data_IF_372782667472
#
_entry.id   IF_372782667472
#
_cell.length_a   1.000
_cell.length_b   1.000
_cell.length_c   1.000
_cell.angle_alpha   90.00
_cell.angle_beta   90.00
_cell.angle_gamma   90.00
#
_symmetry.space_group_name_H-M   'P 1'
#
loop_
_entity.id
_entity.type
_entity.pdbx_description
1 polymer ?
#
# COMPACT_ATOMS: atom_id res chain seq x y z
N UNK A 1 -11.77 -5.64 17.16
CA UNK A 1 -12.28 -5.70 15.68
C UNK A 1 -13.96 -5.53 16.04
N UNK A 2 -14.10 -5.26 15.41
CA UNK A 2 -15.62 -4.39 15.03
C UNK A 2 -16.65 -4.89 14.44
N UNK A 3 -17.51 -5.99 14.62
CA UNK A 3 -18.24 -6.79 13.69
C UNK A 3 -19.44 -6.32 13.01
N UNK A 4 -19.49 -5.37 13.37
CA UNK A 4 -21.11 -4.53 13.30
C UNK A 4 -20.66 -3.39 12.27
N UNK A 5 -19.36 -3.08 12.22
CA UNK A 5 -18.39 -2.41 10.81
C UNK A 5 -18.61 -2.74 9.85
N UNK A 6 -18.96 -2.34 8.63
CA UNK A 6 -18.58 -2.67 7.01
C UNK A 6 -17.30 -3.36 6.79
N UNK A 7 -16.76 -3.79 5.95
CA UNK A 7 -15.05 -4.03 5.60
C UNK A 7 -14.63 -3.13 5.27
N UNK A 8 -13.62 -3.12 5.91
CA UNK A 8 -12.19 -2.11 6.00
C UNK A 8 -12.60 -0.78 6.45
N UNK A 9 -13.60 -0.63 7.43
CA UNK A 9 -14.08 0.49 7.93
C UNK A 9 -13.63 1.05 9.23
N UNK A 10 -13.39 1.57 9.78
CA UNK A 10 -13.46 2.07 11.20
C UNK A 10 -13.96 3.59 12.16
N UNK A 11 -13.67 3.43 13.03
CA UNK A 11 -14.04 4.36 14.15
C UNK A 11 -13.04 4.66 14.94
N UNK A 12 -13.02 5.98 15.28
CA UNK A 12 -11.95 6.53 16.56
C UNK A 12 -13.22 7.46 17.29
N UNK A 13 -12.72 6.87 18.53
CA UNK A 13 -13.29 7.98 19.87
C UNK A 13 -12.23 8.22 20.85
N UNK A 14 -12.14 9.82 21.24
CA UNK A 14 -11.56 10.13 22.60
C UNK A 14 -12.64 10.21 23.65
N UNK A 15 -11.99 9.77 24.45
CA UNK A 15 -12.92 9.79 26.14
C UNK A 15 -11.23 10.80 26.73
N UNK A 16 -12.23 10.67 28.16
CA UNK A 16 -10.84 11.60 29.03
C UNK A 16 -8.94 10.78 28.99
N UNK A 17 -8.74 10.11 29.42
CA UNK A 17 -7.71 9.39 28.96
C UNK A 17 -7.29 8.01 27.72
N UNK A 18 -8.51 8.06 26.69
CA UNK A 18 -8.17 6.86 25.95
C UNK A 18 -8.43 7.85 24.78
N UNK A 19 -7.69 6.75 23.53
CA UNK A 19 -8.12 7.19 21.80
C UNK A 19 -8.32 5.56 21.46
N UNK A 20 -9.75 5.40 21.30
CA UNK A 20 -10.33 4.21 21.04
C UNK A 20 -10.24 3.92 19.74
N UNK A 21 -9.42 2.91 18.55
CA UNK A 21 -9.41 2.52 17.47
C UNK A 21 -10.64 1.25 17.46
N UNK A 22 -11.54 1.62 16.99
CA UNK A 22 -12.26 -0.40 16.55
C UNK A 22 -12.75 0.22 15.17
N UNK A 23 -12.18 -1.12 14.43
CA UNK A 23 -11.79 -1.64 12.46
C UNK A 23 -12.85 -2.84 12.86
N UNK A 24 -13.25 -3.07 10.94
CA UNK A 24 -14.15 -3.91 10.67
C UNK A 24 -13.05 -5.46 10.93
N UNK A 25 -11.85 -5.37 10.46
CA UNK A 25 -10.99 -5.84 9.78
C UNK A 25 -9.41 -5.20 9.87
N UNK A 26 -8.32 -5.96 9.52
CA UNK A 26 -6.81 -5.64 9.85
C UNK A 26 -6.79 -4.00 8.83
N UNK A 27 -7.55 -4.17 7.63
CA UNK A 27 -7.27 -3.13 6.77
C UNK A 27 -8.09 -1.63 7.34
N UNK A 28 -9.02 -2.07 7.81
CA UNK A 28 -9.76 -0.80 8.90
C UNK A 28 -8.88 -0.27 10.04
N UNK A 29 -7.89 -1.18 10.30
CA UNK A 29 -7.16 -1.12 11.27
C UNK A 29 -5.85 0.16 10.93
N UNK A 30 -5.43 -0.45 9.36
CA UNK A 30 -4.01 0.37 8.88
C UNK A 30 -5.27 1.73 8.60
N UNK A 31 -6.10 1.99 7.69
CA UNK A 31 -6.44 3.08 7.55
C UNK A 31 -6.96 3.69 8.50
N UNK A 32 -7.39 2.92 10.29
CA UNK A 32 -7.59 3.99 10.98
C UNK A 32 -6.06 4.64 12.11
N UNK A 33 -5.57 3.90 11.39
CA UNK A 33 -3.79 4.50 12.20
C UNK A 33 -3.40 5.51 11.31
N UNK A 34 -3.90 5.26 9.84
CA UNK A 34 -2.84 6.40 8.68
C UNK A 34 -4.22 7.10 9.11
N UNK A 35 -5.38 7.61 9.47
CA UNK A 35 -5.90 8.43 9.90
C UNK A 35 -5.91 9.26 11.25
N UNK A 36 -5.29 8.72 12.48
CA UNK A 36 -4.29 9.06 13.33
C UNK A 36 -3.33 10.10 12.99
N UNK A 37 -2.50 9.48 12.22
CA UNK A 37 -0.90 9.94 11.52
C UNK A 37 -1.82 10.95 10.94
N UNK A 38 -2.41 11.03 9.95
CA UNK A 38 -2.74 12.37 9.16
C UNK A 38 -3.06 13.36 10.18
N UNK A 39 -4.26 13.06 10.43
CA UNK A 39 -5.31 14.04 11.28
C UNK A 39 -4.68 15.01 12.53
N UNK A 40 -4.05 13.75 13.59
CA UNK A 40 -3.27 14.17 14.59
C UNK A 40 -1.81 14.98 14.73
N UNK A 41 -1.21 14.17 13.84
CA UNK A 41 0.41 14.38 13.78
C UNK A 41 0.72 14.58 12.62
N UNK A 42 -0.55 15.20 11.37
CA UNK A 42 0.02 16.11 10.54
C UNK A 42 0.73 15.21 9.40
N UNK A 43 0.85 13.82 9.28
CA UNK A 43 1.62 13.26 8.02
C UNK A 43 0.48 13.26 7.38
N UNK A 44 0.62 13.94 6.09
CA UNK A 44 0.06 13.27 4.74
C UNK A 44 0.66 12.23 3.56
N UNK A 45 -0.45 11.73 3.08
CA UNK A 45 -0.43 10.54 2.26
C UNK A 45 0.74 10.72 1.62
N UNK A 46 1.31 11.40 1.16
CA UNK A 46 2.40 11.80 0.16
C UNK A 46 3.63 12.11 0.60
N UNK A 47 3.75 12.23 2.24
CA UNK A 47 4.83 13.09 3.06
C UNK A 47 6.21 12.89 2.65
N UNK A 48 6.39 11.58 2.12
CA UNK A 48 7.75 11.17 2.14
C UNK A 48 7.82 11.24 0.15
N UNK A 49 6.91 11.98 -0.64
CA UNK A 49 7.12 12.08 -2.25
C UNK A 49 7.24 13.64 -2.08
N UNK A 50 6.22 14.60 -1.32
CA UNK A 50 6.36 16.09 -1.40
C UNK A 50 7.39 16.89 -0.49
N UNK A 51 8.32 15.93 0.19
CA UNK A 51 9.27 16.94 0.89
C UNK A 51 8.61 17.85 2.34
N UNK A 52 7.73 16.69 2.60
CA UNK A 52 6.33 17.32 3.86
C UNK A 52 7.90 18.43 4.55
N UNK A 53 7.34 19.64 5.13
CA UNK A 53 7.89 20.00 6.74
C UNK A 53 7.53 19.07 7.62
N UNK A 54 8.39 18.49 8.65
CA UNK A 54 7.68 17.97 9.81
C UNK A 54 8.15 19.11 11.00
N UNK A 55 7.12 18.93 11.78
CA UNK A 55 7.35 20.03 12.93
C UNK A 55 7.46 18.96 14.26
N UNK A 56 8.29 18.81 15.03
CA UNK A 56 8.79 18.00 16.03
C UNK A 56 7.58 18.32 17.41
N UNK A 57 6.63 17.69 18.14
CA UNK A 57 5.84 17.89 18.63
C UNK A 57 6.22 17.32 20.04
N UNK A 58 6.29 18.17 21.30
CA UNK A 58 6.74 16.95 22.50
C UNK A 58 4.94 16.16 23.10
N UNK A 59 4.08 16.88 21.94
CA UNK A 59 2.80 16.18 22.61
C UNK A 59 1.68 16.62 21.61
N UNK A 60 0.49 16.05 21.38
CA UNK A 60 -0.91 16.57 20.84
C UNK A 60 -2.05 16.29 21.60
N UNK A 61 -2.83 17.11 21.55
CA UNK A 61 -4.08 17.14 22.49
C UNK A 61 -5.32 16.78 21.77
N UNK A 62 -5.75 16.13 21.88
CA UNK A 62 -7.06 15.54 20.90
C UNK A 62 -8.14 16.13 22.07
N UNK A 63 -9.24 16.89 21.76
CA UNK A 63 -10.54 17.18 22.23
C UNK A 63 -11.00 15.84 22.49
N UNK A 64 -11.83 15.41 24.06
CA UNK A 64 -12.73 14.51 24.75
C UNK A 64 -13.89 14.94 23.76
N UNK A 65 -14.55 13.64 23.27
CA UNK A 65 -15.91 13.70 22.59
C UNK A 65 -15.73 13.69 20.87
N UNK A 66 -14.20 13.38 20.70
CA UNK A 66 -13.82 13.41 19.15
C UNK A 66 -14.25 12.07 19.05
N UNK A 67 -15.63 12.27 17.44
CA UNK A 67 -15.52 11.01 16.88
C UNK A 67 -15.14 10.55 15.39
N UNK A 68 -14.45 10.51 15.02
CA UNK A 68 -14.36 10.09 13.46
C UNK A 68 -14.57 8.33 12.74
N UNK A 69 -15.92 8.75 11.98
CA UNK A 69 -16.15 7.81 11.69
C UNK A 69 -15.52 7.32 10.08
N UNK A 70 -15.36 6.56 9.23
CA UNK A 70 -14.77 6.39 8.05
C UNK A 70 -15.61 5.95 7.04
N UNK A 71 -15.59 7.12 5.60
CA UNK A 71 -16.42 6.74 5.00
C UNK A 71 -16.44 5.28 3.87
N UNK A 72 -17.59 4.91 3.50
CA UNK A 72 -18.06 3.44 2.86
C UNK A 72 -17.41 3.68 1.83
N UNK A 73 -16.70 2.77 1.63
CA UNK A 73 -16.02 3.14 -0.39
C UNK A 73 -17.18 2.67 -1.46
N UNK A 74 -17.11 3.07 -2.44
CA UNK A 74 -18.00 3.02 -3.42
C UNK A 74 -17.85 1.61 -4.05
N UNK A 75 -15.77 1.62 -4.15
CA UNK A 75 -15.97 0.49 -5.50
C UNK A 75 -14.74 -0.92 -4.19
N UNK A 76 -15.11 -1.72 -4.74
CA UNK A 76 -14.54 -2.67 -3.79
C UNK A 76 -12.95 -3.06 -4.33
N UNK A 77 -12.45 -2.86 -4.97
CA UNK A 77 -11.19 -2.86 -5.11
C UNK A 77 -10.12 -1.00 -5.64
N UNK A 78 -9.26 -0.79 -4.89
CA UNK A 78 -9.01 0.52 -5.46
C UNK A 78 -7.46 0.56 -5.42
N UNK A 79 -6.75 0.86 -6.07
CA UNK A 79 -5.18 0.35 -6.72
C UNK A 79 -4.48 1.09 -7.83
N UNK A 80 -3.39 0.91 -7.63
CA UNK A 80 -2.51 1.66 -8.80
C UNK A 80 -1.86 0.45 -9.15
N UNK A 81 -0.99 1.12 -10.36
CA UNK A 81 -0.09 0.01 -11.24
C UNK A 81 1.81 0.95 -10.37
N UNK A 82 2.50 0.33 -9.78
CA UNK A 82 3.45 0.97 -9.10
C UNK A 82 4.78 0.69 -10.43
N UNK A 83 4.62 1.83 -11.67
CA UNK A 83 5.78 1.48 -12.71
C UNK A 83 6.80 2.09 -12.34
N UNK A 84 7.43 0.86 -12.19
CA UNK A 84 8.73 1.22 -11.74
C UNK A 84 10.29 1.36 -12.38
N UNK A 85 9.71 0.52 -14.00
CA UNK A 85 10.75 0.63 -14.81
C UNK A 85 11.61 1.95 -14.61
N UNK A 86 11.01 3.35 -14.59
CA UNK A 86 11.40 4.00 -15.63
C UNK A 86 11.59 5.61 -13.88
N UNK A 87 10.86 5.10 -13.09
CA UNK A 87 10.50 6.21 -11.66
C UNK A 87 11.19 5.23 -10.35
N UNK A 88 11.44 4.14 -10.45
CA UNK A 88 11.82 3.43 -9.06
C UNK A 88 13.14 2.74 -9.43
N UNK A 89 13.06 2.26 -10.32
CA UNK A 89 13.95 0.99 -10.53
C UNK A 89 15.79 1.77 -10.15
N UNK A 90 16.08 2.32 -10.02
CA UNK A 90 17.82 3.05 -10.08
C UNK A 90 17.71 3.95 -9.28
N UNK A 91 16.32 3.98 -8.56
CA UNK A 91 16.33 5.42 -7.21
C UNK A 91 16.20 4.39 -5.83
N UNK A 92 17.60 5.06 -5.32
CA UNK A 92 17.59 3.73 -3.75
C UNK A 92 17.60 5.17 -2.88
N UNK A 93 17.17 5.00 -1.60
CA UNK A 93 16.97 6.13 -0.10
C UNK A 93 18.19 4.87 0.96
N UNK A 94 19.13 5.99 1.38
CA UNK A 94 19.73 5.63 2.27
C UNK A 94 20.35 4.41 1.96
N UNK A 95 20.37 4.28 0.73
CA UNK A 95 21.26 2.62 -0.05
C UNK A 95 20.09 1.17 0.22
N UNK A 96 18.89 1.51 0.60
CA UNK A 96 17.73 0.90 0.71
C UNK A 96 16.90 0.57 -0.75
N UNK A 97 16.85 -0.13 -1.89
CA UNK A 97 16.11 -0.34 -2.97
C UNK A 97 15.22 -0.21 -2.96
N UNK A 98 14.79 -0.93 -1.52
CA UNK A 98 13.20 -1.75 -1.53
C UNK A 98 12.63 -0.17 -0.99
N UNK A 99 12.85 0.59 -0.61
CA UNK A 99 12.05 2.04 -0.02
C UNK A 99 11.44 2.75 -0.64
N UNK A 100 11.53 2.73 -1.67
CA UNK A 100 10.77 3.63 -2.80
C UNK A 100 9.07 2.57 -3.18
N UNK A 101 9.31 1.18 -3.08
CA UNK A 101 8.67 0.35 -3.00
C UNK A 101 7.66 0.02 -1.67
N UNK A 102 8.41 0.13 -1.01
CA UNK A 102 7.40 0.15 0.75
C UNK A 102 6.31 1.74 0.69
N UNK A 103 7.47 2.64 0.48
CA UNK A 103 6.66 3.92 0.60
C UNK A 103 5.68 4.24 -0.97
N UNK A 104 5.44 3.59 -1.53
CA UNK A 104 4.66 3.53 -2.48
C UNK A 104 3.48 2.86 -2.09
N UNK A 105 3.75 1.91 -1.43
CA UNK A 105 2.58 0.51 -1.02
C UNK A 105 1.79 1.04 0.34
N UNK A 106 2.70 1.99 1.41
CA UNK A 106 2.11 2.95 2.29
C UNK A 106 1.24 4.31 1.69
N UNK A 107 2.04 4.65 0.91
CA UNK A 107 1.11 5.90 0.18
C UNK A 107 -0.22 5.63 -0.09
N UNK A 108 -0.19 4.13 -0.94
CA UNK A 108 -1.76 3.89 -1.44
C UNK A 108 -2.65 3.58 -0.51
N UNK A 109 -2.25 2.91 0.74
CA UNK A 109 -2.62 2.50 1.99
C UNK A 109 -3.42 3.68 2.61
N UNK A 110 -2.39 4.66 2.67
CA UNK A 110 -3.01 5.86 3.45
C UNK A 110 -3.93 6.94 2.20
N UNK A 111 -4.00 6.39 1.26
CA UNK A 111 -5.31 6.84 0.22
C UNK A 111 -6.05 6.53 0.72
N UNK A 112 -6.28 5.05 1.31
CA UNK A 112 -7.34 3.88 1.54
C UNK A 112 -7.30 2.78 0.31
N UNK A 113 -6.30 2.84 -0.59
CA UNK A 113 -6.36 1.73 -1.86
C UNK A 113 -5.93 0.03 -0.94
N UNK A 114 -6.59 -0.63 -1.84
CA UNK A 114 -6.05 -1.90 -1.10
C UNK A 114 -5.68 -3.30 -2.24
N UNK A 115 -5.57 -2.76 -3.87
CA UNK A 115 -4.81 -3.19 -4.75
C UNK A 115 -3.58 -2.46 -5.00
N UNK A 116 -2.55 -3.73 -5.31
CA UNK A 116 -1.34 -3.14 -6.33
C UNK A 116 -1.12 -4.39 -7.82
N UNK A 117 -0.36 -3.79 -8.31
CA UNK A 117 0.37 -4.03 -9.37
C UNK A 117 1.83 -3.65 -8.56
N UNK A 118 2.56 -5.00 -8.09
CA UNK A 118 3.85 -4.25 -7.61
C UNK A 118 4.71 -3.87 -7.81
N UNK A 119 4.84 -3.69 -9.33
CA UNK A 119 6.52 -3.24 -10.30
C UNK A 119 5.82 -4.32 -11.68
N UNK A 120 6.96 -4.20 -12.25
CA UNK A 120 6.98 -5.10 -13.61
C UNK A 120 8.04 -5.60 -13.71
N UNK A 121 8.20 -7.56 -14.21
CA UNK A 121 9.11 -8.39 -13.77
C UNK A 121 9.96 -8.79 -12.70
N UNK A 122 10.93 -8.76 -13.19
CA UNK A 122 11.98 -8.85 -11.48
C UNK A 122 11.28 -7.85 -10.16
N UNK A 123 10.87 -6.85 -10.40
CA UNK A 123 10.28 -5.79 -9.59
C UNK A 123 9.15 -6.97 -8.73
N UNK A 124 8.20 -6.84 -9.33
CA UNK A 124 6.85 -7.44 -8.89
C UNK A 124 7.24 -8.60 -8.33
N UNK A 125 8.10 -9.43 -8.63
CA UNK A 125 8.80 -10.77 -8.06
C UNK A 125 9.77 -10.31 -6.80
N UNK A 126 10.10 -9.69 -6.45
CA UNK A 126 10.58 -9.07 -5.46
C UNK A 126 9.58 -8.56 -4.24
N UNK A 127 8.81 -7.64 -5.05
CA UNK A 127 8.16 -6.63 -4.01
C UNK A 127 6.84 -7.10 -3.47
N UNK A 128 5.95 -7.96 -4.21
CA UNK A 128 4.76 -8.65 -4.31
C UNK A 128 4.38 -8.90 -2.60
N UNK A 129 5.44 -10.08 -2.68
CA UNK A 129 5.77 -10.24 -0.79
C UNK A 129 5.46 -9.31 0.28
N UNK A 130 6.23 -8.27 0.10
CA UNK A 130 5.70 -6.75 1.03
C UNK A 130 4.67 -6.45 0.52
N UNK A 131 4.36 -6.53 -0.41
CA UNK A 131 3.08 -5.47 -0.83
C UNK A 131 1.70 -6.35 0.35
N UNK A 132 1.95 -7.57 0.21
CA UNK A 132 0.95 -8.77 0.60
C UNK A 132 1.38 -8.87 2.23
N UNK A 133 2.73 -8.77 2.62
CA UNK A 133 2.57 -8.66 3.72
C UNK A 133 1.69 -7.00 4.57
N UNK A 134 1.84 -5.87 3.77
CA UNK A 134 1.25 -5.28 3.95
C UNK A 134 -0.16 -4.48 3.85
N UNK A 135 -0.93 -6.17 3.70
CA UNK A 135 -2.36 -6.05 3.75
C UNK A 135 -2.76 -5.92 2.00
N UNK A 136 -2.16 -5.60 0.93
CA UNK A 136 -2.26 -5.62 -0.29
C UNK A 136 -2.97 -6.44 -0.74
N UNK A 137 -3.94 -6.04 -1.97
CA UNK A 137 -4.39 -7.29 -2.88
C UNK A 137 -3.41 -7.13 -4.16
N UNK A 138 -2.78 -8.32 -4.48
CA UNK A 138 -1.40 -8.41 -5.54
C UNK A 138 -2.55 -8.74 -6.92
N UNK A 139 -2.64 -7.67 -7.89
CA UNK A 139 -2.53 -8.01 -8.91
C UNK A 139 -1.36 -8.08 -10.53
N UNK A 140 -1.41 -8.30 -11.79
CA UNK A 140 -0.32 -8.16 -12.63
C UNK A 140 -0.28 -7.00 -13.35
N UNK A 141 0.74 -7.31 -13.55
CA UNK A 141 0.94 -6.48 -15.39
C UNK A 141 0.64 -7.44 -16.28
N UNK A 142 -0.22 -6.00 -17.82
CA UNK A 142 -0.37 -7.06 -18.73
C UNK A 142 0.77 -8.16 -19.51
N UNK A 143 1.66 -7.43 -19.02
CA UNK A 143 2.75 -8.18 -19.93
C UNK A 143 3.21 -9.47 -18.87
N UNK A 144 2.46 -9.97 -17.84
CA UNK A 144 2.94 -10.57 -17.00
C UNK A 144 1.39 -11.59 -16.52
N UNK A 145 0.34 -12.12 -17.78
CA UNK A 145 -0.69 -12.57 -16.97
C UNK A 145 -0.80 -13.66 -16.85
N UNK A 146 -1.51 -13.88 -15.37
CA UNK A 146 -2.20 -14.39 -14.24
C UNK A 146 -0.94 -14.78 -13.74
N UNK A 147 0.20 -13.74 -13.30
CA UNK A 147 1.45 -14.02 -12.68
C UNK A 147 2.82 -14.30 -13.51
N UNK A 148 2.55 -14.95 -14.45
CA UNK A 148 3.54 -15.98 -15.58
C UNK A 148 4.58 -14.66 -15.64
N UNK A 149 5.81 -15.30 -15.33
CA UNK A 149 6.78 -14.70 -15.62
C UNK A 149 7.14 -14.67 -17.43
N UNK A 150 7.50 -13.70 -17.95
CA UNK A 150 7.55 -13.40 -19.64
C UNK A 150 8.31 -14.36 -20.00
N UNK A 151 8.25 -15.33 -20.89
CA UNK A 151 9.30 -15.97 -21.45
C UNK A 151 11.00 -15.79 -21.70
N UNK A 152 11.49 -15.11 -21.98
CA UNK A 152 12.43 -14.10 -22.44
C UNK A 152 12.95 -13.59 -20.97
N UNK A 153 12.69 -13.54 -19.58
CA UNK A 153 13.14 -13.76 -18.23
C UNK A 153 12.76 -15.00 -18.15
N UNK A 154 12.51 -15.64 -17.69
CA UNK A 154 12.08 -17.25 -17.49
C UNK A 154 13.24 -17.90 -18.16
N UNK A 155 13.52 -17.93 -19.48
CA UNK A 155 14.33 -18.53 -20.40
C UNK A 155 15.37 -17.27 -21.35
N UNK A 156 16.27 -16.86 -20.60
CA UNK A 156 16.45 -16.05 -21.34
C UNK A 156 18.05 -16.64 -22.31
N UNK A 157 18.45 -17.79 -22.48
CA UNK A 157 18.79 -18.62 -23.53
C UNK A 157 17.79 -19.38 -24.81
N UNK A 158 16.87 -19.11 -24.51
CA UNK A 158 15.78 -19.52 -25.43
C UNK A 158 15.33 -18.33 -26.61
N UNK A 159 15.17 -18.83 -27.78
CA UNK A 159 14.42 -17.73 -28.36
C UNK A 159 13.03 -18.54 -28.29
N UNK A 160 11.69 -16.62 -27.69
CA UNK A 160 10.62 -17.02 -27.56
C UNK A 160 10.28 -17.36 -28.36
N UNK A 161 10.22 -18.44 -29.29
CA UNK A 161 9.16 -19.50 -30.32
C UNK A 161 8.60 -20.70 -30.00
N UNK A 162 7.08 -20.50 -29.82
CA UNK A 162 6.44 -21.29 -29.58
C UNK A 162 6.21 -22.77 -30.20
N UNK A 163 7.15 -22.72 -31.47
CA UNK A 163 6.84 -23.92 -32.48
C UNK A 163 7.92 -24.66 -32.17
N UNK A 164 9.62 -23.94 -31.02
CA UNK A 164 10.36 -24.62 -30.81
C UNK A 164 10.37 -25.41 -29.74
N UNK A 165 9.36 -24.64 -28.34
CA UNK A 165 9.31 -25.36 -27.03
C UNK A 165 8.16 -25.15 -26.93
N UNK A 166 7.01 -25.80 -27.68
CA UNK A 166 5.75 -25.78 -27.17
C UNK A 166 5.17 -26.44 -25.69
N UNK A 167 6.19 -26.80 -24.83
CA UNK A 167 6.36 -27.15 -23.50
C UNK A 167 6.19 -26.00 -22.74
N UNK A 168 6.95 -25.07 -22.89
CA UNK A 168 7.63 -23.98 -21.91
C UNK A 168 6.17 -22.72 -22.22
#
# INVERSE_FOLDING_TARGET
INDTLPAEQYTLTVDADTLLLSAADDLGFVYGLFEISRRFLGVQPFWFWNDQPFTVREGEKIPVGTVVESKSYKVKYRGWFVNDETLLSHWKVERRANLPFVMAFETLLRLGGNMVIPGTGKNAVLYRRTAADMGLIITHHHAEPLGAEMFAQAYPDLEPMYSKYPEK
#
